data_IF_091297057849
#
_entry.id   IF_091297057849
#
_cell.length_a   1.000
_cell.length_b   1.000
_cell.length_c   1.000
_cell.angle_alpha   90.00
_cell.angle_beta   90.00
_cell.angle_gamma   90.00
#
_symmetry.space_group_name_H-M   'P 1'
#
loop_
_entity.id
_entity.type
_entity.pdbx_description
1 polymer ?
#
# COMPACT_ATOMS: atom_id res chain seq x y z
N UNK A 1 13.85 9.47 -1.99
CA UNK A 1 12.35 9.49 -0.94
C UNK A 1 12.09 8.31 -0.10
N UNK A 2 11.87 8.53 0.92
CA UNK A 2 11.59 7.36 1.86
C UNK A 2 9.97 6.78 1.94
N UNK A 3 9.59 5.74 0.99
CA UNK A 3 8.02 6.07 1.68
C UNK A 3 8.17 4.57 2.99
N UNK A 4 7.27 5.34 3.84
CA UNK A 4 6.40 4.39 4.35
C UNK A 4 5.58 3.50 4.06
N UNK A 5 6.56 1.95 5.09
CA UNK A 5 5.44 0.85 4.42
C UNK A 5 4.31 0.73 4.49
N UNK A 6 3.40 0.55 3.53
CA UNK A 6 2.01 0.45 3.10
C UNK A 6 1.29 -0.78 3.14
N UNK A 7 0.07 -0.98 3.97
CA UNK A 7 -0.57 -2.48 3.87
C UNK A 7 -2.34 -2.36 3.22
N UNK A 8 -2.67 -2.96 2.71
CA UNK A 8 -4.27 -2.74 2.43
C UNK A 8 -4.63 -3.68 3.60
N UNK A 9 -5.72 -3.40 4.52
CA UNK A 9 -6.47 -4.02 5.31
C UNK A 9 -8.19 -4.12 4.64
N UNK A 10 -9.00 -4.70 4.63
CA UNK A 10 -10.46 -4.48 4.14
C UNK A 10 -10.80 -3.57 3.39
N UNK A 11 -9.63 -3.36 2.51
CA UNK A 11 -9.96 -2.30 1.07
C UNK A 11 -9.55 -0.57 1.56
N UNK A 12 -8.97 -1.08 2.70
CA UNK A 12 -8.23 0.50 3.32
C UNK A 12 -7.01 0.19 3.09
N UNK A 13 -6.52 1.73 2.95
CA UNK A 13 -5.08 1.55 2.78
C UNK A 13 -4.25 2.21 3.74
N UNK A 14 -3.25 1.44 5.14
CA UNK A 14 -2.70 1.78 6.26
C UNK A 14 -0.77 2.11 5.83
N UNK A 15 -0.78 3.20 6.34
CA UNK A 15 0.62 3.48 6.95
C UNK A 15 1.17 2.90 7.91
N UNK A 16 2.47 2.65 8.26
CA UNK A 16 3.13 1.87 9.31
C UNK A 16 3.02 3.24 10.42
N UNK A 17 2.32 3.06 11.48
CA UNK A 17 2.78 3.90 12.81
C UNK A 17 4.31 3.78 13.55
N UNK A 18 4.03 3.14 14.05
CA UNK A 18 5.45 2.12 15.21
C UNK A 18 5.10 0.76 14.99
N UNK A 19 5.98 -0.15 15.86
CA UNK A 19 6.51 -1.26 16.15
C UNK A 19 6.31 -1.36 17.56
N UNK A 20 6.09 -2.37 18.12
CA UNK A 20 6.46 -2.99 19.31
C UNK A 20 6.98 -4.66 19.54
N UNK A 21 7.69 -5.04 20.17
CA UNK A 21 8.38 -6.32 19.91
C UNK A 21 7.88 -6.98 18.97
N UNK A 22 7.03 -7.88 18.58
CA UNK A 22 6.16 -8.60 17.29
C UNK A 22 5.18 -7.87 16.26
N UNK A 23 4.73 -7.28 17.14
CA UNK A 23 3.97 -6.33 16.52
C UNK A 23 3.89 -4.87 15.80
N UNK A 24 3.69 -5.05 14.79
CA UNK A 24 3.39 -3.59 14.16
C UNK A 24 1.93 -3.27 13.99
N UNK A 25 1.68 -1.85 14.06
CA UNK A 25 0.62 -0.86 14.39
C UNK A 25 1.01 0.05 12.89
N UNK A 26 -0.18 -0.10 12.55
CA UNK A 26 -1.19 0.71 11.11
C UNK A 26 -1.77 1.98 11.52
N UNK A 27 -1.41 2.63 10.92
CA UNK A 27 -3.11 3.79 11.08
C UNK A 27 -3.59 4.14 9.39
N UNK A 28 -4.62 4.38 9.18
CA UNK A 28 -5.16 4.79 8.21
C UNK A 28 -4.36 5.78 7.17
N UNK A 29 -4.24 5.87 5.77
CA UNK A 29 -3.60 6.89 5.82
C UNK A 29 -4.29 8.51 5.56
N UNK A 30 -5.57 8.25 5.80
CA UNK A 30 -6.44 9.80 5.76
C UNK A 30 -6.81 10.08 7.23
N UNK A 31 -5.92 9.30 8.52
CA UNK A 31 -5.44 10.03 9.77
C UNK A 31 -5.29 11.17 10.12
N UNK A 32 -4.80 12.10 9.18
CA UNK A 32 -4.38 13.56 9.47
C UNK A 32 -5.41 14.06 8.22
N UNK A 33 -5.91 13.57 7.45
CA UNK A 33 -6.69 14.51 6.06
C UNK A 33 -7.94 14.36 6.40
N UNK A 34 -8.36 13.14 6.93
CA UNK A 34 -9.95 12.76 7.21
C UNK A 34 -10.15 13.00 8.58
N UNK A 35 -9.36 12.85 9.66
CA UNK A 35 -9.06 12.60 10.64
C UNK A 35 -9.85 11.17 10.92
N UNK A 36 -9.37 10.44 10.56
CA UNK A 36 -9.78 8.68 10.38
C UNK A 36 -9.07 7.91 11.66
N UNK A 37 -9.81 7.39 12.40
CA UNK A 37 -9.40 6.54 13.70
C UNK A 37 -8.94 5.18 13.11
N UNK A 38 -9.27 4.63 12.05
CA UNK A 38 -8.59 3.21 11.40
C UNK A 38 -7.51 3.37 11.30
N UNK A 39 -7.17 1.97 12.46
CA UNK A 39 -5.95 1.24 12.81
C UNK A 39 -5.80 -0.01 12.65
N UNK A 40 -4.91 -0.82 11.93
CA UNK A 40 -5.00 -2.50 12.18
C UNK A 40 -3.53 -2.20 13.20
N UNK A 41 -3.44 -3.93 13.37
CA UNK A 41 -2.02 -4.46 14.62
C UNK A 41 -1.89 -5.83 13.05
N UNK A 42 -0.86 -5.97 12.83
CA UNK A 42 -0.60 -6.95 12.24
C UNK A 42 0.96 -8.06 13.39
N UNK A 43 1.42 -9.21 13.07
CA UNK A 43 2.64 -9.75 13.41
C UNK A 43 3.38 -10.13 12.13
N UNK A 44 4.46 -10.40 12.11
CA UNK A 44 5.45 -10.52 11.23
C UNK A 44 5.67 -12.00 11.30
N UNK A 45 5.39 -13.06 10.24
CA UNK A 45 5.53 -14.58 10.50
C UNK A 45 5.85 -14.55 9.10
N UNK A 46 7.02 -15.32 8.50
CA UNK A 46 7.96 -15.65 7.33
C UNK A 46 7.65 -14.65 6.34
N UNK A 47 8.61 -13.46 6.62
CA UNK A 47 8.13 -11.69 5.74
C UNK A 47 7.07 -11.59 5.62
N UNK A 48 5.60 -11.77 6.08
CA UNK A 48 4.31 -11.41 5.47
C UNK A 48 3.71 -10.93 6.85
N UNK A 49 3.02 -10.09 6.26
CA UNK A 49 2.25 -9.32 7.94
C UNK A 49 0.91 -10.13 8.01
N UNK A 50 0.52 -11.03 8.99
CA UNK A 50 -0.53 -11.46 9.30
C UNK A 50 -1.39 -10.55 9.88
N UNK A 51 -2.65 -10.36 9.83
CA UNK A 51 -3.86 -9.38 10.53
C UNK A 51 -4.18 -9.93 11.89
N UNK A 52 -3.89 -9.15 12.61
CA UNK A 52 -4.46 -9.27 14.59
C UNK A 52 -5.73 -8.83 14.54
N UNK A 53 -6.10 -7.48 14.34
CA UNK A 53 -6.88 -6.96 14.46
C UNK A 53 -7.27 -5.55 13.47
N UNK A 54 -8.35 -4.93 13.46
CA UNK A 54 -8.66 -3.78 12.63
C UNK A 54 -9.80 -3.33 13.52
N UNK A 55 -9.58 -1.82 13.16
CA UNK A 55 -10.62 -1.05 14.26
C UNK A 55 -11.83 -0.26 12.83
N UNK A 56 -12.63 0.20 13.23
CA UNK A 56 -13.51 0.89 12.10
C UNK A 56 -12.61 2.44 11.45
N UNK A 57 -13.46 2.59 10.45
CA UNK A 57 -13.02 3.75 9.68
C UNK A 57 -14.50 4.82 9.34
N UNK A 58 -13.75 6.28 9.49
CA UNK A 58 -14.92 7.05 9.50
C UNK A 58 -15.34 7.57 7.88
N UNK A 59 -14.77 6.91 6.76
CA UNK A 59 -15.03 6.84 5.22
C UNK A 59 -14.75 5.57 4.57
N UNK A 60 -15.59 5.39 3.40
CA UNK A 60 -15.51 4.68 2.34
C UNK A 60 -14.30 4.46 1.80
N UNK A 61 -13.86 2.95 1.41
CA UNK A 61 -12.90 2.36 0.69
C UNK A 61 -12.81 3.45 -0.63
N UNK A 62 -11.04 3.69 -0.93
CA UNK A 62 -11.19 3.99 -2.20
C UNK A 62 -10.39 3.08 -2.95
N UNK A 63 -10.91 2.38 -4.06
CA UNK A 63 -10.31 1.27 -4.44
C UNK A 63 -8.71 1.82 -5.61
N UNK A 64 -9.26 3.04 -6.36
CA UNK A 64 -8.50 3.39 -7.12
C UNK A 64 -7.02 4.10 -6.70
N UNK A 65 -7.14 4.37 -5.61
CA UNK A 65 -6.15 4.76 -4.59
C UNK A 65 -5.45 3.57 -4.09
N UNK A 66 -5.68 2.17 -3.88
CA UNK A 66 -4.77 1.30 -3.74
C UNK A 66 -4.11 0.49 -5.07
N UNK A 67 -4.64 0.43 -6.44
CA UNK A 67 -4.51 0.40 -7.56
C UNK A 67 -3.32 1.20 -7.78
N UNK A 68 -3.53 2.69 -7.78
CA UNK A 68 -2.20 3.63 -7.64
C UNK A 68 -0.97 3.31 -7.04
N UNK A 69 -1.33 3.31 -5.79
CA UNK A 69 -0.30 2.71 -4.92
C UNK A 69 0.07 1.50 -5.10
N UNK A 70 -0.21 0.63 -5.50
CA UNK A 70 0.10 -0.61 -5.93
C UNK A 70 0.99 -0.74 -6.98
N UNK A 71 0.15 0.34 -8.31
CA UNK A 71 1.38 0.21 -9.65
C UNK A 71 2.69 1.39 -9.02
N UNK A 72 2.28 2.33 -8.07
CA UNK A 72 3.51 3.03 -8.01
C UNK A 72 4.96 2.14 -7.17
N UNK A 73 4.70 1.12 -6.20
CA UNK A 73 5.39 0.23 -6.16
C UNK A 73 5.88 -1.07 -6.60
N UNK A 74 5.34 -1.14 -7.65
CA UNK A 74 5.54 -2.10 -8.81
C UNK A 74 6.75 -1.42 -9.94
N UNK A 75 6.21 -0.17 -10.22
CA UNK A 75 7.24 0.56 -10.72
C UNK A 75 8.65 0.92 -9.95
N UNK A 76 8.73 1.41 -8.80
CA UNK A 76 9.88 1.45 -7.63
C UNK A 76 10.50 -0.20 -8.10
N UNK A 77 10.07 -1.16 -7.81
CA UNK A 77 10.71 -2.52 -7.95
C UNK A 77 11.35 -2.78 -9.31
N UNK A 78 10.46 -2.56 -10.06
CA UNK A 78 10.89 -2.84 -11.48
C UNK A 78 12.24 -1.69 -11.65
N UNK A 79 12.55 -0.72 -11.00
CA UNK A 79 13.06 0.60 -11.61
C UNK A 79 14.44 0.13 -10.67
N UNK A 80 14.32 -0.55 -9.37
CA UNK A 80 15.46 -0.92 -8.34
C UNK A 80 16.12 -2.11 -8.67
N UNK A 81 15.29 -3.11 -9.97
CA UNK A 81 16.00 -4.06 -10.02
C UNK A 81 16.46 -4.13 -11.58
N UNK A 82 15.95 -2.83 -12.50
CA UNK A 82 16.21 -3.07 -13.74
C UNK A 82 16.78 -1.80 -14.37
N UNK A 83 18.25 -1.51 -13.69
CA UNK A 83 19.23 -0.76 -13.87
C UNK A 83 18.94 -0.18 -15.53
N UNK A 84 19.22 -1.02 -16.16
CA UNK A 84 19.52 -0.62 -17.70
C UNK A 84 18.38 -0.31 -18.00
N UNK A 85 17.16 -0.24 -18.13
CA UNK A 85 15.60 0.12 -18.40
C UNK A 85 15.26 1.59 -18.63
N UNK A 86 15.05 2.13 -19.80
CA UNK A 86 14.70 3.53 -19.41
C UNK A 86 13.64 3.85 -18.64
N UNK A 87 13.34 4.85 -17.66
CA UNK A 87 12.37 5.10 -16.93
C UNK A 87 11.09 5.47 -17.74
N UNK A 88 11.23 6.04 -18.79
CA UNK A 88 9.84 6.04 -19.34
C UNK A 88 9.50 4.96 -19.91
N UNK A 89 10.24 4.05 -20.07
CA UNK A 89 10.16 2.07 -21.02
C UNK A 89 9.08 1.54 -20.06
N UNK A 90 9.57 1.47 -18.66
CA UNK A 90 9.50 1.05 -16.96
C UNK A 90 7.57 1.72 -16.75
N UNK A 91 7.65 3.04 -16.90
CA UNK A 91 6.49 3.90 -17.04
C UNK A 91 5.25 3.27 -17.97
N UNK A 92 5.79 3.44 -18.66
CA UNK A 92 4.82 2.65 -20.44
C UNK A 92 4.01 1.50 -20.12
N UNK A 93 5.49 0.38 -19.63
CA UNK A 93 4.94 -0.88 -19.07
C UNK A 93 4.05 -1.02 -18.00
N UNK A 94 3.83 0.00 -17.10
CA UNK A 94 2.92 -0.25 -15.83
C UNK A 94 1.59 0.14 -16.08
N UNK A 95 1.72 1.27 -17.21
CA UNK A 95 0.04 1.46 -17.17
C UNK A 95 -0.69 0.42 -18.05
N UNK A 96 -0.02 -0.32 -19.27
CA UNK A 96 -1.04 -1.46 -19.58
C UNK A 96 -1.52 -2.29 -18.71
N UNK A 97 -0.41 -2.54 -17.55
CA UNK A 97 -0.77 -3.58 -16.42
C UNK A 97 -2.21 -3.00 -15.98
N UNK A 98 -2.24 -1.54 -15.49
CA UNK A 98 -3.71 -1.12 -15.07
C UNK A 98 -4.79 -0.84 -15.93
N UNK A 99 -4.31 -0.93 -16.88
CA UNK A 99 -5.74 -0.67 -17.94
C UNK A 99 -6.30 -2.43 -18.39
N UNK A 100 -5.67 -3.08 -18.05
CA UNK A 100 -5.68 -5.01 -18.70
C UNK A 100 -6.96 -4.68 -16.95
N UNK A 101 -6.60 -4.59 -16.11
CA UNK A 101 -8.05 -4.59 -14.62
C UNK A 101 -9.53 -4.24 -15.24
N UNK A 102 -9.32 -3.13 -16.35
CA UNK A 102 -10.74 -2.80 -16.67
C UNK A 102 -11.66 -3.17 -17.53
N UNK A 103 -10.76 -3.96 -18.20
CA UNK A 103 -11.74 -4.99 -19.04
C UNK A 103 -12.60 -5.77 -18.57
N UNK A 104 -13.66 -5.72 -18.13
CA UNK A 104 -15.33 -6.63 -17.73
C UNK A 104 -15.02 -7.53 -19.31
#
# INVERSE_FOLDING_TARGET
>A
MQFSPKITVEWYLLVKDKNRKERYYWCCEYRKSKNCSGRAVTILENKQHILIKSTGYNHAPEASRIDVVSTLNMINEIAASQTRVKPSQIIQDSIIIVQTNFTC
#
